data_IF_453314121793
#
_entry.id   IF_453314121793
#
_cell.length_a   1.000
_cell.length_b   1.000
_cell.length_c   1.000
_cell.angle_alpha   90.00
_cell.angle_beta   90.00
_cell.angle_gamma   90.00
#
_symmetry.space_group_name_H-M   'P 1'
#
loop_
_entity.id
_entity.type
_entity.pdbx_description
1 polymer ?
#
# COMPACT_ATOMS: atom_id res chain seq x y z
N UNK A 1 -41.44 23.90 -3.59
CA UNK A 1 -40.69 24.20 -5.40
C UNK A 1 -39.32 24.49 -4.48
N UNK A 2 -39.39 25.27 -3.76
CA UNK A 2 -38.17 25.95 -3.44
C UNK A 2 -36.83 24.75 -2.80
N UNK A 3 -37.72 23.93 -1.99
CA UNK A 3 -36.84 22.68 -0.92
C UNK A 3 -36.61 21.62 -2.14
N UNK A 4 -37.20 21.27 -2.83
CA UNK A 4 -36.86 20.39 -4.33
C UNK A 4 -35.85 20.50 -5.34
N UNK A 5 -35.31 22.02 -5.56
CA UNK A 5 -34.90 22.63 -6.22
C UNK A 5 -33.57 22.62 -5.48
N UNK A 6 -33.54 22.92 -4.26
CA UNK A 6 -32.36 22.49 -2.98
C UNK A 6 -31.70 21.20 -3.01
N UNK A 7 -32.42 20.39 -2.94
CA UNK A 7 -32.45 18.61 -2.73
C UNK A 7 -31.79 18.57 -4.26
N UNK A 8 -32.30 18.73 -5.24
CA UNK A 8 -31.35 18.85 -6.68
C UNK A 8 -29.86 19.26 -6.99
N UNK A 9 -30.07 20.40 -6.54
CA UNK A 9 -28.54 21.04 -6.05
C UNK A 9 -28.08 20.42 -5.55
N UNK A 10 -28.18 20.33 -4.40
CA UNK A 10 -27.10 19.34 -3.63
C UNK A 10 -27.00 17.73 -4.19
N UNK A 11 -27.56 16.89 -4.54
CA UNK A 11 -27.36 15.77 -5.13
C UNK A 11 -26.24 15.69 -6.20
N UNK A 12 -26.44 17.29 -7.44
CA UNK A 12 -25.76 17.51 -7.89
C UNK A 12 -24.51 17.78 -8.10
N UNK A 13 -23.74 19.09 -6.92
CA UNK A 13 -23.24 19.11 -6.16
C UNK A 13 -22.24 17.98 -5.57
N UNK A 14 -23.34 17.31 -5.00
CA UNK A 14 -22.36 15.85 -4.66
C UNK A 14 -21.55 14.49 -5.47
N UNK A 15 -22.41 14.85 -6.46
CA UNK A 15 -21.86 13.79 -7.36
C UNK A 15 -20.84 14.07 -8.03
N UNK A 16 -20.64 15.44 -8.53
CA UNK A 16 -19.59 16.04 -9.00
C UNK A 16 -18.41 16.41 -8.17
N UNK A 17 -18.48 15.98 -6.64
CA UNK A 17 -17.57 16.45 -6.01
C UNK A 17 -17.25 15.29 -5.78
N UNK A 18 -18.17 13.89 -5.75
CA UNK A 18 -17.57 12.87 -5.59
C UNK A 18 -16.89 11.76 -6.43
N UNK A 19 -17.30 12.69 -8.08
CA UNK A 19 -16.23 12.25 -9.16
C UNK A 19 -15.04 13.07 -9.36
N UNK A 20 -15.08 14.25 -8.47
CA UNK A 20 -13.69 15.09 -8.65
C UNK A 20 -12.88 14.39 -7.64
N UNK A 21 -13.25 13.83 -6.54
CA UNK A 21 -13.06 13.21 -5.53
C UNK A 21 -11.92 12.03 -5.39
N UNK A 22 -13.16 10.96 -6.75
CA UNK A 22 -12.60 9.78 -7.24
C UNK A 22 -11.79 9.41 -8.22
N UNK A 23 -11.41 10.79 -9.16
CA UNK A 23 -10.44 11.28 -10.24
C UNK A 23 -9.33 11.63 -9.36
N UNK A 24 -9.06 12.36 -8.45
CA UNK A 24 -7.82 12.77 -7.42
C UNK A 24 -7.10 11.91 -6.78
N UNK A 25 -8.01 10.77 -6.01
CA UNK A 25 -7.57 9.37 -5.67
C UNK A 25 -6.96 8.14 -6.99
N UNK A 26 -7.79 8.40 -7.84
CA UNK A 26 -6.72 7.48 -8.95
C UNK A 26 -5.40 8.10 -9.21
N UNK A 27 -5.31 9.29 -9.19
CA UNK A 27 -4.24 9.94 -9.81
C UNK A 27 -3.38 9.82 -8.49
N UNK A 28 -3.48 9.74 -7.39
CA UNK A 28 -2.37 9.53 -6.23
C UNK A 28 -2.25 8.55 -5.56
N UNK A 29 -2.98 7.23 -6.30
CA UNK A 29 -2.83 6.04 -5.77
C UNK A 29 -1.68 5.39 -6.17
N UNK A 30 -1.20 5.79 -8.12
CA UNK A 30 -0.46 4.79 -8.20
C UNK A 30 1.27 5.79 -7.23
N UNK A 31 1.11 7.06 -7.01
CA UNK A 31 2.42 7.28 -6.01
C UNK A 31 2.36 6.74 -4.89
N UNK A 32 0.87 6.57 -4.34
CA UNK A 32 0.89 6.12 -2.67
C UNK A 32 1.49 5.05 -2.89
N UNK A 33 1.14 4.11 -3.78
CA UNK A 33 1.41 2.48 -3.96
C UNK A 33 2.94 2.35 -4.25
N UNK A 34 3.67 3.05 -5.03
CA UNK A 34 5.25 3.55 -4.77
C UNK A 34 5.84 3.65 -3.88
N UNK A 35 5.24 4.50 -3.62
CA UNK A 35 6.17 4.54 -1.62
C UNK A 35 6.11 4.07 -0.69
N UNK A 36 4.72 2.97 -0.84
CA UNK A 36 4.49 1.96 0.17
C UNK A 36 5.47 0.64 -0.31
N UNK A 37 5.31 0.40 -1.38
CA UNK A 37 6.49 -0.95 -2.06
C UNK A 37 7.92 -0.35 -1.48
N UNK A 38 8.21 0.86 -1.44
CA UNK A 38 9.47 1.40 -1.50
C UNK A 38 9.76 1.00 -0.14
N UNK A 39 8.74 1.53 0.87
CA UNK A 39 9.15 1.15 2.43
C UNK A 39 8.56 0.25 3.15
N UNK A 40 8.12 -0.96 2.67
CA UNK A 40 7.91 -2.10 2.48
C UNK A 40 9.56 -3.10 2.43
N UNK A 41 10.21 -2.95 1.39
CA UNK A 41 11.30 -3.15 0.50
C UNK A 41 12.15 -3.21 1.41
N UNK A 42 12.25 -1.40 1.78
CA UNK A 42 13.43 -1.43 2.93
C UNK A 42 13.15 -1.59 4.58
N UNK A 43 12.51 -2.75 4.73
CA UNK A 43 11.95 -3.29 5.79
C UNK A 43 12.78 -4.64 5.87
N UNK A 44 12.70 -5.20 4.60
CA UNK A 44 12.80 -6.11 4.38
C UNK A 44 14.45 -6.99 4.64
N UNK A 45 14.88 -8.35 5.06
CA UNK A 45 16.23 -8.15 5.12
C UNK A 45 17.20 -8.01 4.10
N UNK A 46 18.19 -7.79 3.80
CA UNK A 46 19.44 -7.05 3.02
C UNK A 46 19.58 -7.99 1.72
N UNK A 47 19.21 -9.44 1.86
CA UNK A 47 19.55 -10.31 1.50
C UNK A 47 17.97 -10.32 0.08
N UNK A 48 16.93 -10.11 0.60
CA UNK A 48 15.37 -10.06 -0.26
C UNK A 48 15.17 -8.73 -0.72
N UNK A 49 15.67 -7.90 -0.41
CA UNK A 49 15.10 -6.54 -1.09
C UNK A 49 15.42 -6.51 -2.36
N UNK A 50 16.61 -6.43 -2.89
CA UNK A 50 16.96 -6.23 -4.35
C UNK A 50 15.49 -7.32 -5.33
N UNK A 51 15.94 -8.31 -4.98
CA UNK A 51 14.46 -9.48 -5.77
C UNK A 51 13.21 -8.40 -5.77
N UNK A 52 12.70 -8.34 -4.26
CA UNK A 52 10.94 -8.09 -3.63
C UNK A 52 11.41 -6.66 -4.31
N UNK A 53 12.15 -5.74 -4.35
CA UNK A 53 11.86 -4.29 -5.47
C UNK A 53 10.99 -4.29 -6.50
N UNK A 54 11.91 -5.49 -7.03
CA UNK A 54 11.33 -5.61 -8.85
C UNK A 54 10.40 -6.88 -8.96
N UNK A 55 10.24 -7.53 -8.10
CA UNK A 55 8.85 -8.35 -8.08
C UNK A 55 7.47 -7.85 -7.69
N UNK A 56 7.64 -6.94 -6.60
CA UNK A 56 6.38 -6.33 -6.36
C UNK A 56 5.60 -4.97 -6.98
N UNK A 57 6.64 -4.26 -7.46
CA UNK A 57 6.17 -3.79 -8.33
C UNK A 57 5.03 -4.07 -9.46
N UNK A 58 5.99 -5.23 -10.38
CA UNK A 58 5.79 -6.14 -10.95
C UNK A 58 4.11 -6.68 -10.95
N UNK A 59 4.03 -7.41 -9.46
CA UNK A 59 3.01 -8.07 -9.14
C UNK A 59 1.78 -6.89 -9.14
N UNK A 60 2.12 -5.77 -8.35
CA UNK A 60 0.95 -4.85 -8.43
C UNK A 60 0.79 -4.40 -9.19
N UNK A 61 0.96 -4.05 -10.77
CA UNK A 61 0.96 -3.94 -11.97
C UNK A 61 -0.10 -5.00 -12.70
N UNK A 62 -0.10 -6.24 -12.16
CA UNK A 62 -0.88 -6.84 -13.16
C UNK A 62 -1.97 -6.98 -12.35
N UNK A 63 -2.43 -6.01 -10.96
CA UNK A 63 -3.55 -5.87 -10.27
C UNK A 63 -4.68 -5.07 -10.74
N UNK A 64 -6.16 -5.53 -11.42
CA UNK A 64 -6.79 -4.52 -12.28
C UNK A 64 -7.25 -3.34 -11.08
N UNK A 65 -7.47 -2.30 -11.35
CA UNK A 65 -8.19 -1.30 -10.06
C UNK A 65 -7.40 -1.18 -9.02
N UNK A 66 -7.82 0.30 -8.77
CA UNK A 66 -6.96 0.94 -7.86
C UNK A 66 -6.61 0.63 -6.20
N UNK A 67 -7.96 0.37 -6.22
CA UNK A 67 -8.21 -0.36 -4.90
C UNK A 67 -7.47 -1.43 -4.61
N UNK A 68 -7.61 -2.65 -5.33
CA UNK A 68 -6.71 -3.91 -5.59
C UNK A 68 -5.19 -3.60 -4.94
N UNK A 69 -4.71 -2.99 -6.17
CA UNK A 69 -3.23 -2.50 -6.16
C UNK A 69 -3.29 -1.73 -4.33
N UNK A 70 -3.99 -1.11 -3.86
CA UNK A 70 -3.40 -0.64 -2.60
C UNK A 70 -3.92 -1.94 -1.46
N UNK A 71 -4.54 -2.59 -1.61
CA UNK A 71 -4.85 -3.43 -0.65
C UNK A 71 -3.61 -4.65 -0.10
N UNK A 72 -3.25 -4.65 -1.76
CA UNK A 72 -2.09 -5.66 -2.01
C UNK A 72 -1.00 -4.89 -1.62
N UNK A 73 -0.36 -3.95 -1.44
CA UNK A 73 0.61 -3.18 -1.19
C UNK A 73 0.53 -3.32 0.33
N UNK A 74 -0.45 -2.75 1.18
CA UNK A 74 -0.76 -2.50 2.33
C UNK A 74 -0.27 -4.08 2.92
N UNK A 75 -1.23 -5.36 2.19
CA UNK A 75 -0.34 -6.52 2.38
C UNK A 75 0.83 -7.14 2.23
N UNK A 76 1.95 -6.06 1.51
CA UNK A 76 3.12 -6.22 1.83
C UNK A 76 4.05 -5.96 2.71
N UNK A 77 3.35 -4.50 3.09
CA UNK A 77 3.76 -3.96 4.08
C UNK A 77 3.90 -4.36 5.12
N UNK A 78 2.62 -5.32 5.40
CA UNK A 78 2.25 -5.99 7.02
C UNK A 78 3.25 -7.19 7.12
N UNK A 79 3.14 -8.29 6.07
CA UNK A 79 4.29 -9.25 5.80
C UNK A 79 5.68 -8.89 5.82
N UNK A 80 6.17 -7.80 5.79
CA UNK A 80 7.43 -7.20 5.84
C UNK A 80 7.98 -6.80 7.36
N UNK A 81 6.60 -6.66 8.00
CA UNK A 81 6.48 -6.25 9.63
C UNK A 81 6.96 -7.70 10.40
N UNK A 82 6.31 -8.20 10.28
CA UNK A 82 6.21 -9.90 10.54
C UNK A 82 7.48 -10.31 10.16
N UNK A 83 8.29 -10.40 9.33
CA UNK A 83 9.35 -11.11 8.90
C UNK A 83 10.68 -10.07 9.26
N UNK A 84 10.53 -9.24 9.84
CA UNK A 84 11.45 -8.33 10.28
C UNK A 84 11.72 -8.37 11.86
N UNK A 85 10.12 -8.62 12.40
CA UNK A 85 10.62 -9.35 13.79
C UNK A 85 11.23 -10.84 14.02
N UNK A 86 10.58 -11.52 12.78
CA UNK A 86 11.36 -13.13 13.10
C UNK A 86 12.80 -12.77 12.75
N UNK A 87 13.09 -12.34 11.98
CA UNK A 87 14.72 -12.12 11.67
C UNK A 87 15.57 -11.63 12.71
N UNK A 88 14.79 -10.75 13.76
CA UNK A 88 15.44 -10.00 14.61
C UNK A 88 15.85 -10.82 15.95
N UNK A 89 14.67 -11.93 16.09
CA UNK A 89 14.99 -12.80 16.81
C UNK A 89 15.72 -14.14 16.66
N UNK A 90 15.90 -14.89 15.18
CA UNK A 90 16.77 -15.05 14.30
C UNK A 90 18.56 -14.81 14.74
N UNK A 91 18.62 -13.98 14.88
CA UNK A 91 19.61 -13.25 15.20
C UNK A 91 20.18 -13.46 16.81
N UNK A 92 19.60 -12.86 17.31
CA UNK A 92 19.72 -13.35 18.93
C UNK A 92 19.81 -14.63 19.40
N UNK A 93 19.28 -15.26 19.02
CA UNK A 93 19.48 -16.94 18.90
C UNK A 93 20.84 -17.47 18.43
N UNK A 94 20.65 -16.93 17.29
CA UNK A 94 22.80 -17.80 16.66
C UNK A 94 23.63 -17.13 17.31
N UNK A 95 23.71 -15.44 17.88
CA UNK A 95 24.60 -14.89 18.97
C UNK A 95 24.71 -15.86 20.35
N UNK A 96 23.96 -16.45 20.51
CA UNK A 96 23.96 -17.30 22.23
C UNK A 96 24.63 -18.36 22.04
N UNK A 97 24.61 -19.06 20.79
CA UNK A 97 25.08 -20.13 20.58
C UNK A 97 26.75 -20.21 20.23
N UNK A 98 26.97 -19.09 19.53
CA UNK A 98 28.13 -19.12 18.84
C UNK A 98 29.08 -18.79 20.67
N UNK A 99 28.68 -18.27 21.40
CA UNK A 99 29.46 -17.73 22.51
C UNK A 99 29.67 -19.11 23.43
N UNK A 100 29.21 -20.13 23.72
CA UNK A 100 29.54 -21.46 24.16
C UNK A 100 30.20 -22.35 23.51
#
# INVERSE_FOLDING_TARGET
MELIGLFFLAVLLGAAASRQLADEFKAWTPRLVDVIIRRAVRQLPENQRERFAEEWPSHVDQIPGEVGKLIATFGFLLACWKMGESDAHAKLTRSSEKKL
#
